data_IF_790335320075
#
_entry.id   IF_790335320075
#
_cell.length_a   1.000
_cell.length_b   1.000
_cell.length_c   1.000
_cell.angle_alpha   90.00
_cell.angle_beta   90.00
_cell.angle_gamma   90.00
#
_symmetry.space_group_name_H-M   'P 1'
#
loop_
_entity.id
_entity.type
_entity.pdbx_description
1 polymer ?
#
# COMPACT_ATOMS: atom_id res chain seq x y z
N UNK A 1 -33.74 -0.87 -7.74
CA UNK A 1 -33.25 -0.40 -6.25
C UNK A 1 -31.85 -1.83 -6.53
N UNK A 2 -31.10 -1.99 -6.47
CA UNK A 2 -29.78 -2.72 -6.55
C UNK A 2 -29.25 -3.00 -5.32
N UNK A 3 -29.02 -3.70 -4.74
CA UNK A 3 -28.50 -3.74 -3.04
C UNK A 3 -27.37 -3.79 -2.93
N UNK A 4 -26.13 -3.66 -3.06
CA UNK A 4 -24.53 -3.73 -2.91
C UNK A 4 -24.31 -4.71 -2.23
N UNK A 5 -23.49 -5.85 -2.72
CA UNK A 5 -23.00 -7.35 -2.07
C UNK A 5 -21.74 -6.60 -1.29
N UNK A 6 -22.39 -6.71 -0.43
CA UNK A 6 -21.03 -6.62 0.65
C UNK A 6 -20.02 -7.91 0.75
N UNK A 7 -19.13 -8.32 -0.17
CA UNK A 7 -18.28 -9.37 -0.40
C UNK A 7 -17.62 -9.68 1.51
N UNK A 8 -17.98 -11.02 1.52
CA UNK A 8 -17.18 -11.38 2.99
C UNK A 8 -15.90 -11.05 2.94
N UNK A 9 -14.80 -11.44 3.98
CA UNK A 9 -13.77 -11.07 3.78
C UNK A 9 -12.40 -12.41 3.82
N UNK A 10 -13.93 -13.64 3.51
CA UNK A 10 -13.19 -14.81 2.56
C UNK A 10 -13.00 -14.77 1.15
N UNK A 11 -13.96 -13.29 0.69
CA UNK A 11 -13.81 -13.31 -0.92
C UNK A 11 -12.85 -12.13 -0.85
N UNK A 12 -12.28 -11.26 -0.01
CA UNK A 12 -11.57 -10.22 -0.54
C UNK A 12 -10.33 -10.74 -0.48
N UNK A 13 -9.45 -11.43 0.56
CA UNK A 13 -8.13 -12.04 0.38
C UNK A 13 -8.13 -12.83 -1.09
N UNK A 14 -8.76 -13.63 -1.84
CA UNK A 14 -8.79 -13.94 -2.99
C UNK A 14 -8.24 -12.73 -3.99
N UNK A 15 -9.67 -11.63 -4.06
CA UNK A 15 -8.97 -10.49 -4.82
C UNK A 15 -7.82 -9.58 -5.00
N UNK A 16 -7.49 -9.30 -3.61
CA UNK A 16 -6.27 -9.35 -3.43
C UNK A 16 -4.87 -10.18 -4.08
N UNK A 17 -5.47 -11.25 -3.60
CA UNK A 17 -3.95 -12.53 -4.42
C UNK A 17 -4.16 -12.50 -6.04
N UNK A 18 -5.29 -11.93 -6.25
CA UNK A 18 -5.69 -11.91 -7.86
C UNK A 18 -4.53 -10.58 -7.95
N UNK A 19 -5.27 -9.61 -7.73
CA UNK A 19 -4.26 -8.12 -7.94
C UNK A 19 -2.82 -8.62 -7.63
N UNK A 20 -2.42 -9.42 -6.50
CA UNK A 20 -1.32 -9.22 -6.60
C UNK A 20 -0.17 -10.05 -7.26
N UNK A 21 -1.33 -11.32 -7.20
CA UNK A 21 -0.69 -12.61 -8.38
C UNK A 21 -0.55 -11.85 -9.65
N UNK A 22 -1.26 -11.56 -10.40
CA UNK A 22 -0.65 -10.83 -11.88
C UNK A 22 0.43 -9.71 -11.33
N UNK A 23 0.28 -9.28 -10.38
CA UNK A 23 2.02 -8.93 -10.60
C UNK A 23 3.19 -9.01 -10.18
N UNK A 24 3.30 -10.40 -8.98
CA UNK A 24 4.30 -11.45 -9.06
C UNK A 24 4.59 -12.23 -10.08
N UNK A 25 3.95 -12.61 -11.01
CA UNK A 25 3.88 -12.93 -12.66
C UNK A 25 4.90 -12.39 -13.10
N UNK A 26 4.38 -10.58 -12.78
CA UNK A 26 5.16 -10.43 -14.08
C UNK A 26 6.50 -9.65 -14.06
N UNK A 27 6.91 -9.91 -12.64
CA UNK A 27 8.32 -9.97 -12.04
C UNK A 27 9.58 -11.17 -11.44
N UNK A 28 8.95 -12.47 -11.69
CA UNK A 28 9.60 -13.38 -12.06
C UNK A 28 9.55 -14.39 -13.07
N UNK A 29 10.54 -13.60 -14.03
CA UNK A 29 10.93 -14.30 -15.21
C UNK A 29 12.22 -15.03 -13.93
N UNK A 30 12.23 -16.31 -13.81
CA UNK A 30 13.19 -17.37 -13.74
C UNK A 30 13.72 -17.35 -15.11
N UNK A 31 14.91 -17.45 -14.83
CA UNK A 31 15.60 -17.62 -16.23
C UNK A 31 16.10 -19.26 -16.39
N UNK A 32 15.57 -19.91 -17.46
CA UNK A 32 15.96 -21.21 -17.76
C UNK A 32 16.86 -20.70 -19.32
N UNK A 33 17.77 -20.83 -19.22
CA UNK A 33 19.07 -21.21 -19.95
C UNK A 33 18.86 -20.94 -21.90
N UNK A 34 19.74 -19.63 -22.25
CA UNK A 34 20.47 -19.40 -23.19
C UNK A 34 19.85 -19.12 -24.59
N UNK A 35 20.08 -18.36 -24.76
CA UNK A 35 20.78 -17.65 -26.20
C UNK A 35 21.25 -15.76 -26.08
N UNK A 36 22.58 -15.59 -26.57
CA UNK A 36 22.41 -14.68 -26.62
C UNK A 36 21.90 -13.40 -27.51
N UNK A 37 21.37 -12.55 -26.93
CA UNK A 37 21.36 -10.72 -27.48
C UNK A 37 21.24 -10.12 -26.48
N UNK A 38 22.22 -8.91 -27.25
CA UNK A 38 22.83 -8.19 -26.18
C UNK A 38 21.46 -6.96 -25.71
N UNK A 39 21.36 -6.47 -24.67
CA UNK A 39 19.96 -5.99 -24.29
C UNK A 39 20.86 -5.25 -22.78
N UNK A 40 20.68 -4.21 -23.26
CA UNK A 40 20.92 -2.65 -22.46
C UNK A 40 20.66 -2.87 -20.49
N UNK A 41 22.01 -2.37 -20.08
CA UNK A 41 21.67 -2.50 -18.61
C UNK A 41 20.88 -1.94 -17.64
N UNK A 42 19.39 -2.39 -17.94
CA UNK A 42 18.42 -2.11 -16.84
C UNK A 42 19.42 -2.31 -15.93
N UNK A 43 19.41 -1.41 -14.43
CA UNK A 43 19.46 -2.21 -12.80
C UNK A 43 18.26 -3.36 -12.72
N UNK A 44 18.62 -4.01 -12.97
CA UNK A 44 17.58 -5.17 -12.28
C UNK A 44 17.29 -4.80 -10.40
N UNK A 45 16.15 -4.18 -10.30
CA UNK A 45 16.12 -3.47 -8.86
C UNK A 45 15.92 -4.93 -7.72
N UNK A 46 16.62 -5.72 -7.43
CA UNK A 46 16.83 -6.69 -6.35
C UNK A 46 15.84 -6.21 -5.43
N UNK A 47 14.80 -6.31 -4.85
CA UNK A 47 14.11 -6.57 -4.15
C UNK A 47 14.24 -6.95 -2.53
N UNK A 48 14.66 -6.54 -1.66
CA UNK A 48 14.60 -7.48 -0.29
C UNK A 48 12.88 -8.44 0.44
N UNK A 49 12.04 -7.33 -0.26
CA UNK A 49 10.87 -7.68 0.40
C UNK A 49 9.61 -7.76 -0.64
N UNK A 50 9.00 -8.50 -0.88
CA UNK A 50 7.87 -8.84 -1.83
C UNK A 50 6.84 -7.50 -0.93
N UNK A 51 6.46 -7.13 -0.25
CA UNK A 51 5.39 -6.05 0.44
C UNK A 51 5.63 -5.75 1.15
N UNK A 52 5.73 -3.76 1.36
CA UNK A 52 5.44 -3.77 2.50
C UNK A 52 3.72 -3.03 2.79
N UNK A 53 3.43 -2.87 3.70
CA UNK A 53 2.24 -2.48 4.19
C UNK A 53 2.37 -1.01 4.85
N UNK A 54 1.51 -0.14 4.46
CA UNK A 54 1.50 0.89 5.15
C UNK A 54 -0.05 1.06 6.16
N UNK A 55 0.23 1.56 6.97
CA UNK A 55 -1.40 1.32 7.46
C UNK A 55 -1.53 2.12 9.35
N UNK A 56 -2.65 2.20 9.98
CA UNK A 56 -2.83 2.68 11.20
C UNK A 56 -3.09 1.50 11.76
N UNK A 57 -2.45 0.94 13.13
CA UNK A 57 -3.10 0.02 14.01
C UNK A 57 -4.07 0.28 14.99
N UNK A 58 -4.58 1.59 14.97
CA UNK A 58 -5.64 2.29 15.65
C UNK A 58 -6.67 1.07 15.08
N UNK A 59 -7.02 1.44 14.30
CA UNK A 59 -8.29 1.30 13.47
C UNK A 59 -7.91 -0.52 12.70
N UNK A 60 -7.00 -1.21 12.42
CA UNK A 60 -7.17 -2.04 11.86
C UNK A 60 -6.14 -3.23 12.14
N UNK A 61 -5.48 -2.96 13.44
CA UNK A 61 -4.38 -4.22 13.86
C UNK A 61 -5.23 -5.24 14.24
N UNK A 62 -6.45 -4.71 15.05
CA UNK A 62 -7.12 -5.99 15.56
C UNK A 62 -8.01 -6.75 14.79
N UNK A 63 -8.38 -6.95 13.18
CA UNK A 63 -8.95 -7.22 12.39
C UNK A 63 -8.59 -7.35 11.12
N UNK A 64 -8.75 -6.39 10.07
CA UNK A 64 -8.18 -6.85 8.60
C UNK A 64 -6.98 -7.13 8.43
N UNK A 65 -6.04 -5.98 8.59
CA UNK A 65 -4.67 -6.20 9.02
C UNK A 65 -4.00 -7.37 9.12
N UNK A 66 -4.42 -7.98 10.20
CA UNK A 66 -3.78 -9.21 11.00
C UNK A 66 -4.48 -10.26 10.08
N UNK A 67 -5.48 -10.19 9.74
CA UNK A 67 -6.01 -11.16 8.36
C UNK A 67 -5.21 -11.34 6.78
N UNK A 68 -4.56 -10.05 6.95
CA UNK A 68 -3.70 -9.55 5.28
C UNK A 68 -2.83 -10.21 5.67
N UNK A 69 -1.83 -9.69 7.16
CA UNK A 69 -0.89 -10.15 7.12
C UNK A 69 -0.78 -11.99 7.36
N UNK A 70 -1.43 -12.91 8.27
CA UNK A 70 -1.77 -14.02 7.95
C UNK A 70 -1.81 -14.61 6.55
N UNK A 71 -2.70 -13.98 5.80
CA UNK A 71 -3.18 -14.42 4.29
C UNK A 71 -1.62 -14.51 3.17
N UNK A 72 -0.64 -13.23 3.59
CA UNK A 72 0.21 -13.40 2.92
C UNK A 72 1.16 -14.23 3.43
N UNK A 73 1.32 -14.60 4.43
CA UNK A 73 2.43 -15.62 5.24
C UNK A 73 2.36 -16.68 5.30
N UNK A 74 0.88 -17.37 4.78
CA UNK A 74 0.50 -18.70 4.07
C UNK A 74 0.61 -19.05 3.16
N UNK A 75 1.24 -17.66 2.12
CA UNK A 75 1.22 -17.51 0.80
C UNK A 75 2.60 -17.48 0.81
N UNK A 76 3.43 -17.29 1.42
CA UNK A 76 5.02 -17.61 1.43
C UNK A 76 5.77 -15.99 0.73
N UNK A 77 4.38 -15.00 1.10
CA UNK A 77 5.14 -13.75 0.64
C UNK A 77 5.74 -12.66 1.80
N UNK A 78 6.97 -12.36 1.13
CA UNK A 78 7.64 -11.94 2.29
C UNK A 78 7.81 -10.48 2.63
N UNK A 79 6.54 -10.43 3.82
CA UNK A 79 5.93 -8.82 3.97
C UNK A 79 6.88 -8.21 4.89
N UNK A 80 8.06 -7.30 4.93
CA UNK A 80 8.63 -6.20 5.40
C UNK A 80 7.56 -6.07 7.06
N UNK A 81 7.91 -6.41 8.00
CA UNK A 81 7.01 -6.28 9.22
C UNK A 81 7.81 -5.20 10.45
N UNK A 82 7.13 -4.14 10.57
CA UNK A 82 7.46 -3.05 10.96
C UNK A 82 8.92 -3.12 12.09
N UNK A 83 9.79 -2.85 12.42
CA UNK A 83 10.33 -2.34 13.47
C UNK A 83 10.18 -0.70 13.46
N UNK A 84 10.74 -0.30 14.73
CA UNK A 84 10.02 0.91 15.35
C UNK A 84 11.15 2.13 14.65
N UNK A 85 12.40 1.69 13.63
CA UNK A 85 13.26 2.72 13.68
C UNK A 85 12.51 2.79 11.97
N UNK A 86 12.53 4.32 12.23
CA UNK A 86 12.05 5.03 11.26
C UNK A 86 13.14 5.44 9.84
N UNK A 87 14.28 5.03 10.01
CA UNK A 87 15.45 5.32 8.85
C UNK A 87 14.98 3.53 7.93
N UNK A 88 14.93 2.40 9.16
CA UNK A 88 14.37 1.38 8.10
C UNK A 88 13.42 1.32 7.72
N UNK A 89 12.81 1.86 7.97
CA UNK A 89 10.82 1.81 7.20
C UNK A 89 11.34 2.47 5.97
N UNK A 90 11.64 3.56 5.77
CA UNK A 90 12.30 3.84 4.78
C UNK A 90 12.87 3.71 3.70
N UNK A 91 14.04 3.11 4.59
CA UNK A 91 14.77 1.88 3.54
C UNK A 91 14.00 0.54 2.96
N UNK A 92 13.12 0.18 4.06
CA UNK A 92 11.85 -1.08 3.24
C UNK A 92 11.13 -0.97 2.37
N UNK A 93 10.49 0.62 2.49
CA UNK A 93 9.62 1.12 1.38
C UNK A 93 10.40 0.71 0.14
N UNK A 94 11.44 1.17 -0.30
CA UNK A 94 12.63 1.53 -1.18
C UNK A 94 12.98 0.20 -1.85
N UNK A 95 13.12 -0.97 -0.61
CA UNK A 95 13.56 -1.97 -0.80
C UNK A 95 12.06 -3.32 -1.13
N UNK A 96 11.12 -2.78 -1.19
CA UNK A 96 10.11 -3.46 -1.66
C UNK A 96 9.34 -3.54 -3.11
N UNK A 97 8.70 -4.62 -3.45
CA UNK A 97 8.42 -4.76 -5.26
C UNK A 97 6.90 -3.97 -4.81
N UNK A 98 6.27 -4.08 -3.85
CA UNK A 98 4.73 -3.78 -3.92
C UNK A 98 4.63 -3.24 -2.56
N UNK A 99 4.14 -1.48 -2.81
CA UNK A 99 3.71 -1.15 -1.60
C UNK A 99 1.64 -1.04 -1.53
N UNK A 100 1.39 -1.89 -0.39
CA UNK A 100 -0.34 -1.83 -0.24
C UNK A 100 0.08 -0.24 1.41
N UNK A 101 -1.42 0.00 0.76
CA UNK A 101 -1.19 0.95 2.02
C UNK A 101 -3.15 0.83 2.29
N UNK A 102 -3.05 1.40 3.53
CA UNK A 102 -4.45 0.41 4.01
C UNK A 102 -5.00 2.60 4.65
N UNK A 103 -6.03 3.20 3.80
CA UNK A 103 -6.33 3.82 4.54
C UNK A 103 -7.31 3.72 5.01
N UNK A 104 -7.79 4.00 6.44
CA UNK A 104 -8.47 4.22 7.39
C UNK A 104 -9.32 5.14 8.06
N UNK A 105 -9.75 5.66 9.17
CA UNK A 105 -10.28 6.77 9.52
C UNK A 105 -9.12 7.17 10.37
N UNK A 106 -8.34 7.05 10.89
CA UNK A 106 -7.13 7.38 11.94
C UNK A 106 -5.80 7.24 11.00
N UNK A 107 -5.80 6.73 9.98
CA UNK A 107 -4.55 7.04 9.22
C UNK A 107 -3.82 8.38 8.94
N UNK A 108 -4.80 9.67 8.55
CA UNK A 108 -3.53 10.92 8.60
C UNK A 108 -3.39 10.93 9.80
N UNK A 109 -3.92 10.65 11.40
CA UNK A 109 -3.59 10.99 12.36
C UNK A 109 -2.39 11.04 12.72
N UNK A 110 -1.40 10.04 12.11
CA UNK A 110 -0.23 9.54 12.10
C UNK A 110 0.88 9.98 11.48
N UNK A 111 1.70 11.30 12.11
CA UNK A 111 2.55 11.70 10.37
C UNK A 111 3.53 10.95 10.15
N UNK A 112 3.48 9.80 10.72
CA UNK A 112 4.52 9.18 9.78
C UNK A 112 4.10 8.17 9.09
N UNK A 113 2.58 7.82 9.05
CA UNK A 113 1.92 6.87 7.95
C UNK A 113 1.96 7.87 6.75
N UNK A 114 1.47 9.19 7.15
CA UNK A 114 1.63 10.56 5.74
C UNK A 114 2.74 10.73 5.55
N UNK A 115 4.07 10.39 6.06
CA UNK A 115 5.21 10.54 5.65
C UNK A 115 5.38 9.16 5.01
N UNK A 116 5.58 8.47 5.21
CA UNK A 116 5.83 6.91 4.33
C UNK A 116 4.50 6.80 2.95
N UNK A 117 2.98 7.34 3.53
CA UNK A 117 2.72 7.40 1.97
C UNK A 117 3.72 8.81 0.92
N UNK A 118 4.04 9.78 1.51
CA UNK A 118 5.10 10.51 0.33
C UNK A 118 6.26 9.25 0.09
N UNK A 119 6.64 8.99 0.62
CA UNK A 119 7.92 7.91 0.03
C UNK A 119 7.36 6.80 -0.82
N UNK A 120 6.03 6.43 0.16
CA UNK A 120 5.78 5.15 -1.15
C UNK A 120 5.03 5.51 -2.70
N UNK A 121 4.60 6.94 -2.89
CA UNK A 121 4.47 7.33 -3.73
C UNK A 121 5.42 8.14 -4.85
N UNK A 122 6.78 8.66 -3.94
CA UNK A 122 8.04 8.74 -4.85
C UNK A 122 8.55 7.47 -5.28
N UNK A 123 8.94 6.34 -4.54
CA UNK A 123 9.51 5.45 -5.00
C UNK A 123 8.41 4.91 -6.21
N UNK A 124 6.80 5.14 -6.57
CA UNK A 124 5.95 4.76 -7.19
C UNK A 124 6.52 5.76 -8.61
N UNK A 125 6.99 7.16 -8.81
CA UNK A 125 7.29 8.01 -9.64
C UNK A 125 8.91 7.49 -10.08
N UNK A 126 9.76 7.25 -9.10
CA UNK A 126 10.91 7.08 -9.52
C UNK A 126 11.28 5.32 -9.86
N UNK A 127 10.94 4.24 -9.59
CA UNK A 127 11.33 3.09 -9.27
C UNK A 127 10.09 2.28 -10.27
N UNK A 128 8.69 2.54 -10.40
CA UNK A 128 7.98 2.08 -10.93
C UNK A 128 6.96 0.98 -10.04
N UNK A 129 7.62 1.30 -8.45
CA UNK A 129 7.04 0.63 -7.70
C UNK A 129 5.55 0.65 -7.48
N UNK A 130 5.10 -0.87 -7.68
CA UNK A 130 3.62 -0.72 -7.62
C UNK A 130 2.38 -0.43 -6.58
N UNK A 131 1.77 0.43 -6.19
CA UNK A 131 1.36 0.57 -5.57
C UNK A 131 -0.40 0.47 -5.06
N UNK A 132 -0.56 -0.37 -4.32
CA UNK A 132 -2.71 -0.60 -4.08
C UNK A 132 -2.98 -0.25 -2.47
N UNK A 133 -3.94 0.53 -3.03
CA UNK A 133 -4.61 1.51 -1.65
C UNK A 133 -5.60 0.70 -1.48
N UNK A 134 -5.99 0.25 -0.42
CA UNK A 134 -7.37 -0.18 0.28
C UNK A 134 -7.92 0.92 1.11
N UNK A 135 -9.32 1.02 0.80
CA UNK A 135 -9.86 1.99 1.43
C UNK A 135 -10.95 1.26 2.71
N UNK A 136 -10.34 1.31 3.33
CA UNK A 136 -11.01 0.46 5.13
C UNK A 136 -12.04 1.14 5.69
N UNK A 137 -13.72 1.15 5.53
CA UNK A 137 -14.27 2.60 6.22
C UNK A 137 -14.27 3.75 5.94
N UNK A 138 -13.65 4.00 4.73
CA UNK A 138 -13.32 5.44 4.33
C UNK A 138 -13.12 5.35 2.71
N UNK A 139 -14.41 6.69 2.11
CA UNK A 139 -14.48 6.73 0.62
C UNK A 139 -13.27 7.15 -0.09
N UNK A 140 -12.75 6.74 -1.67
CA UNK A 140 -11.58 7.11 -1.96
C UNK A 140 -11.57 8.35 -2.11
N UNK A 141 -12.83 9.00 -2.39
CA UNK A 141 -13.08 10.25 -2.46
C UNK A 141 -12.77 11.42 -1.31
N UNK A 142 -13.17 10.79 -0.05
CA UNK A 142 -12.81 11.33 1.42
C UNK A 142 -11.36 11.42 1.63
N UNK A 143 -11.08 10.41 0.99
CA UNK A 143 -9.23 10.30 0.74
C UNK A 143 -8.44 11.63 0.04
N UNK A 144 -9.02 12.03 -1.54
CA UNK A 144 -8.75 12.35 -2.59
C UNK A 144 -8.94 14.16 -2.18
N UNK A 145 -9.94 14.39 -1.62
CA UNK A 145 -10.43 15.48 -1.23
C UNK A 145 -10.05 15.87 0.08
N UNK A 146 -9.21 15.19 0.60
CA UNK A 146 -8.97 14.97 2.29
C UNK A 146 -10.31 16.24 3.28
N UNK A 147 -11.06 15.45 3.13
CA UNK A 147 -12.38 15.76 3.77
C UNK A 147 -12.27 14.63 5.68
N UNK A 148 -13.39 14.95 6.28
CA UNK A 148 -13.30 14.56 7.25
C UNK A 148 -11.99 14.21 8.45
N UNK A 149 -11.63 13.59 9.12
CA UNK A 149 -10.80 12.90 9.66
C UNK A 149 -8.99 13.65 8.90
N UNK A 150 -9.19 13.26 7.47
CA UNK A 150 -8.52 13.48 6.79
C UNK A 150 -7.86 15.07 6.91
N UNK A 151 -9.04 16.05 6.93
CA UNK A 151 -9.04 17.36 7.13
C UNK A 151 -8.42 18.07 7.97
N UNK A 152 -8.72 17.79 9.33
CA UNK A 152 -8.61 17.86 10.09
C UNK A 152 -6.95 17.32 11.25
N UNK A 153 -6.60 15.83 10.27
CA UNK A 153 -5.09 15.61 10.73
C UNK A 153 -4.27 16.50 9.96
N UNK A 154 -4.25 17.23 8.81
CA UNK A 154 -4.07 17.89 8.11
C UNK A 154 -3.42 19.46 8.59
N UNK A 155 -4.38 19.95 9.53
CA UNK A 155 -4.62 21.27 9.94
C UNK A 155 -3.07 21.45 11.33
N UNK A 156 -3.21 20.56 11.91
CA UNK A 156 -2.01 20.01 12.83
C UNK A 156 -0.44 19.80 12.40
N UNK A 157 -0.52 19.65 10.86
CA UNK A 157 0.82 19.43 10.39
C UNK A 157 1.52 20.96 9.98
N UNK A 158 3.17 20.47 9.66
CA UNK A 158 3.86 21.82 9.56
C UNK A 158 3.42 22.30 8.04
N UNK A 159 3.74 23.42 7.59
CA UNK A 159 3.33 23.73 6.01
C UNK A 159 3.92 23.07 4.97
N UNK A 160 5.16 23.02 4.95
CA UNK A 160 5.80 22.27 3.90
C UNK A 160 5.18 20.69 3.88
N UNK A 161 5.29 19.99 4.77
CA UNK A 161 5.31 18.65 4.58
C UNK A 161 3.75 18.59 4.59
N UNK A 162 2.54 19.14 4.94
CA UNK A 162 1.30 19.37 4.60
C UNK A 162 0.85 19.28 2.99
N UNK A 163 1.74 20.10 2.57
CA UNK A 163 1.39 20.30 0.76
C UNK A 163 2.31 18.74 0.00
N UNK A 164 3.07 18.02 0.73
CA UNK A 164 3.31 16.80 0.36
C UNK A 164 2.49 15.64 0.66
N UNK A 165 2.41 16.08 1.90
CA UNK A 165 0.83 14.85 2.64
C UNK A 165 -0.34 15.17 1.43
N UNK A 166 -0.82 16.22 1.18
CA UNK A 166 -2.11 16.31 0.41
C UNK A 166 -1.35 16.05 -1.15
N UNK A 167 -0.38 16.03 -1.35
CA UNK A 167 -0.40 15.41 -2.64
C UNK A 167 -0.72 13.99 -2.90
N UNK A 168 0.82 13.29 -2.16
CA UNK A 168 0.38 12.06 -2.36
C UNK A 168 -0.92 11.43 -1.61
N UNK A 169 -1.96 11.90 -0.91
CA UNK A 169 -2.92 11.76 -0.51
C UNK A 169 -3.73 11.22 -1.62
N UNK A 170 -4.01 12.48 -2.37
CA UNK A 170 -4.73 12.51 -3.84
C UNK A 170 -4.38 11.56 -4.65
N UNK A 171 -2.64 11.91 -4.85
CA UNK A 171 -2.28 10.71 -6.20
C UNK A 171 -2.68 9.05 -5.77
N UNK A 172 -2.50 8.73 -4.45
CA UNK A 172 -2.81 7.24 -3.70
C UNK A 172 -4.36 7.21 -4.40
N UNK A 173 -5.08 8.10 -4.20
CA UNK A 173 -6.38 7.64 -4.06
C UNK A 173 -7.04 8.37 -5.47
N UNK A 174 -6.70 8.32 -6.22
CA UNK A 174 -6.77 8.12 -7.59
C UNK A 174 -6.32 7.04 -8.42
N UNK A 175 -5.19 5.67 -7.84
CA UNK A 175 -4.93 4.61 -8.13
C UNK A 175 -5.95 3.83 -7.92
N UNK A 176 -6.10 2.86 -9.07
CA UNK A 176 -7.01 1.65 -8.36
C UNK A 176 -6.93 0.56 -7.31
N UNK A 177 -7.79 1.10 -6.84
CA UNK A 177 -7.84 0.05 -5.13
C UNK A 177 -9.31 -0.68 -4.99
N UNK A 178 -9.05 -1.12 -3.31
CA UNK A 178 -9.89 -1.79 -3.08
C UNK A 178 -11.12 -0.95 -2.11
N UNK A 179 -11.77 -1.39 -2.16
CA UNK A 179 -12.94 -0.48 -0.92
C UNK A 179 -13.66 -1.32 -0.24
N UNK A 180 -13.40 -1.42 1.26
CA UNK A 180 -13.60 -2.56 1.93
C UNK A 180 -14.93 -1.74 3.43
N UNK A 181 -15.66 -2.34 3.51
CA UNK A 181 -16.52 -2.09 4.58
C UNK A 181 -16.34 -3.27 5.85
N UNK A 182 -16.41 -2.55 7.23
CA UNK A 182 -16.23 -3.38 7.78
C UNK A 182 -17.43 -4.36 8.49
N UNK A 183 -17.15 -5.50 8.83
CA UNK A 183 -18.67 -6.05 9.46
C UNK A 183 -19.21 -5.56 10.18
N UNK A 184 -20.36 -5.77 10.03
CA UNK A 184 -21.60 -5.08 11.34
C UNK A 184 -22.00 -6.11 11.73
#
# INVERSE_FOLDING_TARGET
MARPFALSSSFLVPLLFLSLGSALQLGLSVGTMAHSVSQENSPTLTYEYEVFVSFSAEDTHKSFTCHLFGALDRKGIHVYKSGFIRTELMKAIKKSGIAVVVFSKNYANLEWCLDELVKIMECKRLFNQRVIPIFYDVSPSEVRKQKGNFAEALLNGSGDKVKSWRVALTDAANLAGLHLKPFQ
#
